data_IF_060244154301
#
_entry.id   IF_060244154301
#
_cell.length_a   1.000
_cell.length_b   1.000
_cell.length_c   1.000
_cell.angle_alpha   90.00
_cell.angle_beta   90.00
_cell.angle_gamma   90.00
#
_symmetry.space_group_name_H-M   'P 1'
#
loop_
_entity.id
_entity.type
_entity.pdbx_description
1 polymer ?
#
# COMPACT_ATOMS: atom_id res chain seq x y z
N UNK A 1 25.15 21.23 2.78
CA UNK A 1 24.07 20.83 2.45
C UNK A 1 23.56 21.52 1.70
N UNK A 2 24.41 22.77 0.88
CA UNK A 2 23.71 23.52 -0.47
C UNK A 2 23.80 22.71 -1.72
N UNK A 3 24.21 21.34 -1.68
CA UNK A 3 25.04 20.71 -2.99
C UNK A 3 24.23 19.17 -2.88
N UNK A 4 22.87 19.02 -2.72
CA UNK A 4 22.00 17.67 -2.90
C UNK A 4 21.61 18.15 -4.21
N UNK A 5 21.82 17.25 -5.42
CA UNK A 5 21.65 17.05 -6.54
C UNK A 5 20.73 16.02 -7.04
N UNK A 6 19.61 15.85 -7.61
CA UNK A 6 18.81 14.49 -7.93
C UNK A 6 20.00 14.00 -9.09
N UNK A 7 19.97 12.99 -8.84
CA UNK A 7 20.28 12.10 -10.56
C UNK A 7 19.33 11.52 -10.06
N UNK A 8 18.89 12.01 -11.97
CA UNK A 8 17.38 11.18 -12.45
C UNK A 8 17.82 9.51 -13.25
N UNK A 9 19.36 9.49 -13.64
CA UNK A 9 20.01 8.75 -14.39
C UNK A 9 21.35 8.05 -14.27
N UNK A 10 21.42 6.64 -14.56
CA UNK A 10 23.03 6.46 -14.07
C UNK A 10 24.10 7.02 -15.20
N UNK A 11 23.52 7.56 -16.36
CA UNK A 11 24.42 8.00 -17.01
C UNK A 11 24.77 9.85 -16.41
N UNK A 12 23.71 9.93 -15.36
CA UNK A 12 24.14 11.84 -15.06
C UNK A 12 24.77 10.96 -13.31
N UNK A 13 25.01 10.01 -13.12
CA UNK A 13 25.73 9.36 -11.68
C UNK A 13 27.32 9.13 -12.21
N UNK A 14 27.07 8.79 -13.59
CA UNK A 14 28.40 8.96 -14.29
C UNK A 14 29.15 10.13 -14.72
N UNK A 15 28.37 11.23 -15.21
CA UNK A 15 28.44 12.38 -15.03
C UNK A 15 29.33 13.07 -13.84
N UNK A 16 28.52 13.46 -13.19
CA UNK A 16 28.77 13.71 -11.54
C UNK A 16 29.85 13.15 -11.15
N UNK A 17 30.28 12.29 -11.33
CA UNK A 17 31.53 11.33 -10.67
C UNK A 17 32.56 11.99 -11.69
N UNK A 18 32.82 11.73 -12.66
CA UNK A 18 33.49 12.64 -13.94
C UNK A 18 34.16 13.91 -13.65
N UNK A 19 32.80 14.80 -13.92
CA UNK A 19 32.83 16.34 -13.31
C UNK A 19 33.53 16.97 -12.02
N UNK A 20 33.02 15.92 -10.87
CA UNK A 20 33.82 15.99 -9.92
C UNK A 20 34.82 14.79 -9.08
N UNK A 21 36.20 14.79 -9.29
CA UNK A 21 37.34 13.96 -9.06
C UNK A 21 37.19 13.57 -7.40
N UNK A 22 36.62 14.48 -6.93
CA UNK A 22 37.08 14.78 -5.26
C UNK A 22 36.06 13.59 -4.98
N UNK A 23 34.94 14.15 -5.19
CA UNK A 23 33.57 12.83 -4.98
C UNK A 23 33.75 12.02 -4.94
N UNK A 24 34.45 11.30 -6.44
CA UNK A 24 34.88 9.55 -6.63
C UNK A 24 35.91 9.29 -5.63
N UNK A 25 36.67 9.93 -5.01
CA UNK A 25 37.40 9.85 -4.34
C UNK A 25 37.13 9.31 -2.93
N UNK A 26 36.28 9.93 -2.61
CA UNK A 26 35.34 10.07 -1.31
C UNK A 26 34.57 9.08 -1.13
N UNK A 27 34.17 8.45 -2.26
CA UNK A 27 33.53 7.46 -2.84
C UNK A 27 34.30 6.03 -2.89
N UNK A 28 35.60 6.08 -2.70
CA UNK A 28 36.39 5.12 -3.27
C UNK A 28 36.70 4.49 -4.38
N UNK A 29 35.92 5.51 -5.65
CA UNK A 29 36.39 5.36 -6.78
C UNK A 29 37.76 6.31 -7.24
N UNK A 30 38.85 5.60 -8.29
CA UNK A 30 39.88 5.83 -8.89
C UNK A 30 39.07 7.29 -9.97
N UNK A 31 39.62 8.64 -9.80
CA UNK A 31 39.31 9.05 -10.79
C UNK A 31 39.24 8.94 -11.97
N UNK A 32 40.45 8.27 -12.44
CA UNK A 32 41.00 8.17 -14.34
C UNK A 32 40.05 6.63 -14.49
N UNK A 33 40.06 6.06 -13.38
CA UNK A 33 38.96 4.35 -13.64
C UNK A 33 37.69 4.35 -13.12
N UNK A 34 36.69 5.56 -13.56
CA UNK A 34 35.44 5.21 -12.99
C UNK A 34 34.41 3.80 -13.77
N UNK A 35 33.53 3.77 -13.21
CA UNK A 35 32.66 2.76 -13.69
C UNK A 35 32.00 3.19 -14.31
N UNK A 36 31.55 2.33 -15.25
CA UNK A 36 30.85 2.15 -16.80
C UNK A 36 29.07 2.50 -16.09
N UNK A 37 28.05 2.91 -16.66
CA UNK A 37 26.65 2.73 -16.74
C UNK A 37 26.15 1.66 -16.40
N UNK A 38 27.06 0.02 -17.16
CA UNK A 38 26.26 -0.92 -16.96
C UNK A 38 26.90 -1.48 -15.22
N UNK A 39 28.22 -0.97 -14.62
CA UNK A 39 28.48 -1.75 -13.82
C UNK A 39 27.73 -1.08 -12.52
N UNK A 40 27.02 0.25 -12.25
CA UNK A 40 26.11 0.57 -11.65
C UNK A 40 24.69 0.04 -11.83
N UNK A 41 24.13 -0.34 -13.21
CA UNK A 41 22.80 -1.03 -13.58
C UNK A 41 22.76 -2.57 -12.98
N UNK A 42 24.16 -3.23 -13.35
CA UNK A 42 24.86 -4.74 -12.71
C UNK A 42 24.80 -4.48 -11.71
N UNK A 43 25.27 -3.49 -10.67
CA UNK A 43 24.87 -3.83 -8.65
C UNK A 43 24.29 -3.37 -8.28
N UNK A 44 23.09 -2.72 -8.82
CA UNK A 44 21.52 -2.70 -8.79
C UNK A 44 20.85 -4.09 -8.71
N UNK A 45 21.08 -4.86 -10.10
CA UNK A 45 20.31 -5.88 -10.58
C UNK A 45 21.19 -7.10 -9.88
N UNK A 46 22.03 -6.91 -9.13
CA UNK A 46 23.09 -8.53 -8.82
C UNK A 46 23.14 -8.21 -7.81
N UNK A 47 23.48 -7.23 -6.85
CA UNK A 47 23.08 -6.86 -4.91
C UNK A 47 22.05 -7.65 -4.49
N UNK A 48 21.88 -8.47 -3.24
CA UNK A 48 21.03 -9.15 -2.76
C UNK A 48 20.36 -7.79 -1.75
N UNK A 49 18.88 -7.59 -2.12
CA UNK A 49 18.36 -6.47 -1.67
C UNK A 49 18.70 -6.20 -0.06
N UNK A 50 19.02 -7.69 0.74
CA UNK A 50 19.02 -7.67 2.05
C UNK A 50 20.23 -6.65 2.74
N UNK A 51 21.68 -6.63 1.91
CA UNK A 51 22.54 -5.65 2.10
C UNK A 51 21.87 -4.48 2.43
N UNK A 52 21.27 -3.80 1.53
CA UNK A 52 20.50 -2.63 1.96
C UNK A 52 19.34 -2.23 2.68
N UNK A 53 19.03 -3.43 3.04
CA UNK A 53 18.24 -3.33 4.36
C UNK A 53 18.69 -3.31 5.73
N UNK A 54 20.08 -3.64 5.70
CA UNK A 54 20.69 -3.93 6.76
C UNK A 54 21.20 -2.39 6.75
N UNK A 55 21.71 -1.72 5.80
CA UNK A 55 21.70 -0.29 6.04
C UNK A 55 20.81 0.20 6.12
N UNK A 56 19.62 -0.10 5.60
CA UNK A 56 18.34 0.91 6.46
C UNK A 56 18.00 0.76 7.52
N UNK A 57 18.20 -0.76 8.61
CA UNK A 57 17.95 -0.97 9.50
C UNK A 57 18.70 -0.68 10.58
N UNK A 58 20.06 -0.02 10.30
CA UNK A 58 21.18 0.21 11.29
C UNK A 58 21.14 1.68 11.65
N UNK A 59 20.51 2.69 10.11
CA UNK A 59 20.09 4.00 10.67
C UNK A 59 18.66 4.38 11.48
N UNK A 60 17.69 2.93 10.72
CA UNK A 60 16.35 3.16 12.39
C UNK A 60 17.34 3.03 13.39
N UNK A 61 17.37 2.03 13.61
CA UNK A 61 18.29 1.96 15.25
C UNK A 61 18.50 3.02 15.45
N UNK A 62 19.71 3.53 15.15
CA UNK A 62 20.18 4.94 15.87
C UNK A 62 19.37 5.84 16.12
N UNK A 63 18.43 6.09 14.95
CA UNK A 63 17.20 7.12 15.04
C UNK A 63 16.14 6.90 15.86
N UNK A 64 15.93 5.26 16.52
CA UNK A 64 15.29 4.85 17.85
C UNK A 64 16.26 5.22 18.89
N UNK A 65 17.63 5.01 19.38
CA UNK A 65 18.44 4.79 19.90
C UNK A 65 18.25 6.69 20.32
N UNK A 66 18.45 7.57 19.55
CA UNK A 66 18.31 8.98 19.44
C UNK A 66 17.14 9.82 19.71
N UNK A 67 16.03 8.72 20.06
CA UNK A 67 14.62 9.18 20.14
C UNK A 67 13.98 9.71 19.22
N UNK A 68 14.50 9.94 18.11
CA UNK A 68 14.03 10.55 17.01
C UNK A 68 12.83 9.87 16.39
N UNK A 69 12.91 8.39 15.73
CA UNK A 69 11.96 7.58 15.68
C UNK A 69 11.28 7.04 17.17
N UNK A 70 9.99 7.23 17.68
CA UNK A 70 9.06 7.01 18.80
C UNK A 70 8.50 5.23 18.36
N UNK A 71 8.27 4.86 17.19
CA UNK A 71 7.56 4.04 16.93
C UNK A 71 5.99 3.33 17.59
N UNK A 72 5.75 4.30 18.11
CA UNK A 72 4.14 4.32 18.93
C UNK A 72 3.21 4.97 18.17
N UNK A 73 3.06 5.31 17.25
CA UNK A 73 2.16 5.91 16.28
C UNK A 73 2.63 5.51 14.50
N UNK A 74 2.15 4.20 14.07
CA UNK A 74 2.75 3.96 12.95
C UNK A 74 1.76 4.28 11.83
N UNK A 75 1.87 4.70 10.49
CA UNK A 75 1.55 4.74 9.06
C UNK A 75 2.15 3.42 8.49
N UNK A 76 0.98 3.23 7.67
CA UNK A 76 1.40 2.18 6.22
C UNK A 76 0.69 2.88 5.45
N UNK A 77 0.98 2.95 3.88
CA UNK A 77 0.61 3.25 2.50
C UNK A 77 1.95 2.58 2.02
N UNK A 78 1.21 2.69 0.55
CA UNK A 78 2.20 2.66 -0.48
C UNK A 78 2.24 2.87 -1.91
N UNK A 79 3.12 3.18 -2.74
CA UNK A 79 3.43 3.77 -3.60
C UNK A 79 3.71 3.08 -5.19
N UNK A 80 3.07 3.47 -5.92
CA UNK A 80 3.22 2.69 -7.03
C UNK A 80 4.21 3.28 -8.01
N UNK A 81 4.88 2.18 -8.66
CA UNK A 81 6.54 2.26 -8.94
C UNK A 81 6.44 1.37 -10.86
N UNK A 82 6.14 2.86 -11.80
CA UNK A 82 5.71 2.51 -12.99
C UNK A 82 7.04 1.93 -13.98
N UNK A 83 7.18 1.18 -14.45
CA UNK A 83 8.32 0.40 -14.82
C UNK A 83 8.37 0.95 -16.48
N UNK A 84 9.92 1.10 -16.89
CA UNK A 84 10.36 2.14 -18.06
C UNK A 84 10.21 0.64 -19.46
N UNK A 85 8.62 0.58 -19.60
CA UNK A 85 8.55 -0.64 -20.14
C UNK A 85 7.48 0.33 -21.55
N UNK A 86 7.42 -0.58 -23.02
CA UNK A 86 6.88 0.03 -24.10
C UNK A 86 5.30 0.13 -23.82
N UNK A 87 4.74 -1.14 -22.99
CA UNK A 87 3.28 -1.24 -22.36
C UNK A 87 3.09 0.30 -21.75
N UNK A 88 3.69 0.77 -20.88
CA UNK A 88 3.57 2.10 -20.45
C UNK A 88 3.64 3.24 -21.17
N UNK A 89 4.30 3.14 -22.17
CA UNK A 89 4.05 4.34 -23.67
C UNK A 89 3.03 4.20 -24.05
N UNK A 90 1.96 5.31 -23.75
CA UNK A 90 0.94 5.35 -24.31
C UNK A 90 0.69 5.67 -25.64
N UNK A 91 2.13 5.88 -26.12
CA UNK A 91 2.50 6.69 -27.41
C UNK A 91 3.00 5.86 -28.36
N UNK A 92 3.04 3.85 -28.00
CA UNK A 92 3.23 3.08 -28.74
C UNK A 92 2.55 2.45 -29.47
N UNK A 93 1.67 1.94 -30.40
CA UNK A 93 0.91 0.97 -30.70
C UNK A 93 1.11 -0.17 -30.01
N UNK A 94 0.30 -1.02 -29.54
CA UNK A 94 0.60 -2.45 -28.61
C UNK A 94 -0.87 -3.34 -28.67
N UNK A 95 -1.22 -4.23 -29.46
CA UNK A 95 -2.17 -4.54 -29.30
C UNK A 95 -2.49 -5.16 -27.73
N UNK A 96 -3.74 -5.28 -26.70
CA UNK A 96 -3.70 -6.08 -25.54
C UNK A 96 -2.80 -6.03 -24.63
N UNK A 97 -2.81 -4.04 -24.63
CA UNK A 97 -1.35 -3.20 -23.60
C UNK A 97 -1.27 -3.35 -22.23
N UNK A 98 -2.92 -3.87 -21.92
CA UNK A 98 -3.25 -4.19 -20.66
C UNK A 98 -3.72 -5.69 -20.03
N UNK A 99 -3.10 -6.40 -20.96
CA UNK A 99 -3.72 -8.12 -20.63
C UNK A 99 -3.26 -8.50 -20.05
N UNK A 100 -3.67 -8.47 -18.14
CA UNK A 100 -2.74 -9.15 -17.16
C UNK A 100 -2.16 -10.68 -17.40
N UNK A 101 -2.99 -11.52 -18.32
CA UNK A 101 -2.23 -12.59 -18.89
C UNK A 101 -0.62 -12.53 -19.65
N UNK A 102 -0.57 -11.49 -20.29
CA UNK A 102 0.69 -11.60 -21.25
C UNK A 102 1.07 -10.43 -20.71
N UNK A 103 2.36 -11.08 -20.13
CA UNK A 103 4.06 -10.57 -19.50
C UNK A 103 4.27 -9.70 -20.19
N UNK A 104 4.94 -8.62 -20.02
CA UNK A 104 5.76 -7.84 -20.90
C UNK A 104 7.32 -7.90 -21.05
N UNK A 105 7.54 -8.31 -21.89
CA UNK A 105 9.03 -8.72 -22.88
C UNK A 105 9.71 -7.60 -21.92
N UNK A 106 10.26 -6.71 -21.94
CA UNK A 106 11.46 -5.76 -21.37
C UNK A 106 11.21 -6.00 -19.92
N UNK A 107 9.99 -6.22 -18.72
CA UNK A 107 10.03 -7.08 -17.50
C UNK A 107 9.12 -7.35 -17.14
N UNK A 108 9.49 -8.93 -17.58
CA UNK A 108 8.52 -10.28 -17.32
C UNK A 108 8.23 -10.43 -15.59
N UNK A 109 8.51 -10.05 -14.93
CA UNK A 109 8.08 -9.84 -13.39
C UNK A 109 7.80 -9.11 -13.09
N UNK A 110 7.44 -7.82 -14.19
CA UNK A 110 6.32 -6.52 -13.50
C UNK A 110 4.97 -7.22 -13.54
N UNK A 111 4.25 -6.43 -12.90
CA UNK A 111 2.67 -6.76 -13.01
C UNK A 111 1.87 -5.65 -13.22
N UNK A 112 0.51 -6.01 -13.58
CA UNK A 112 -0.49 -4.86 -14.21
C UNK A 112 -1.14 -4.61 -12.94
N UNK A 113 -1.13 -3.11 -12.70
CA UNK A 113 -2.22 -2.77 -11.73
C UNK A 113 -2.66 -1.18 -12.47
N UNK A 114 -3.43 -0.39 -11.48
CA UNK A 114 -4.22 0.77 -11.22
C UNK A 114 -3.78 1.75 -10.57
N UNK A 115 -3.29 2.61 -11.42
CA UNK A 115 -2.72 4.04 -10.47
C UNK A 115 -4.57 4.91 -10.77
N UNK A 116 -4.74 5.77 -9.69
CA UNK A 116 -5.71 6.46 -9.33
C UNK A 116 -5.26 8.00 -9.72
N UNK A 117 -5.51 8.73 -10.85
CA UNK A 117 -5.13 10.09 -11.24
C UNK A 117 -6.40 11.28 -10.46
N UNK A 118 -5.95 12.19 -10.47
CA UNK A 118 -6.89 13.43 -9.95
C UNK A 118 -6.93 14.61 -11.02
N UNK A 119 -6.72 14.55 -12.37
CA UNK A 119 -6.64 15.29 -13.31
C UNK A 119 -7.25 16.81 -12.73
N UNK A 120 -8.37 16.68 -12.36
CA UNK A 120 -8.83 18.06 -11.60
C UNK A 120 -9.37 17.61 -10.37
N UNK A 121 -9.68 18.58 -9.17
CA UNK A 121 -9.93 18.28 -7.56
C UNK A 121 -11.33 17.21 -7.86
N UNK A 122 -11.32 16.46 -7.18
CA UNK A 122 -12.42 15.30 -6.67
C UNK A 122 -12.62 14.70 -8.37
N UNK A 123 -12.04 14.72 -9.42
CA UNK A 123 -12.15 13.75 -10.48
C UNK A 123 -11.36 12.76 -10.95
N UNK A 124 -11.61 11.41 -10.81
CA UNK A 124 -10.74 10.46 -10.89
C UNK A 124 -10.64 9.72 -11.98
N UNK A 125 -9.74 9.46 -12.38
CA UNK A 125 -9.35 8.59 -13.40
C UNK A 125 -8.35 7.61 -13.36
N UNK A 126 -9.04 6.50 -13.95
CA UNK A 126 -8.29 5.28 -13.48
C UNK A 126 -6.89 5.26 -14.74
N UNK A 127 -5.95 4.89 -14.02
CA UNK A 127 -5.03 5.02 -15.08
C UNK A 127 -4.39 3.22 -15.15
N UNK A 128 -4.09 2.75 -15.81
CA UNK A 128 -3.26 1.16 -15.98
C UNK A 128 -1.87 0.95 -16.00
N UNK A 129 -1.01 0.34 -15.24
CA UNK A 129 0.08 0.29 -15.39
C UNK A 129 0.83 -0.91 -15.17
N UNK A 130 1.97 -1.33 -15.63
CA UNK A 130 2.85 -2.26 -15.46
C UNK A 130 4.02 -2.30 -14.47
N UNK A 131 4.17 -2.65 -13.70
CA UNK A 131 5.20 -2.62 -12.49
C UNK A 131 5.04 -2.56 -11.08
N UNK A 132 5.65 -2.23 -10.13
CA UNK A 132 5.68 -2.86 -8.63
C UNK A 132 5.70 -1.83 -7.54
N UNK A 133 5.07 -2.18 -6.48
CA UNK A 133 4.58 -1.01 -5.59
C UNK A 133 5.70 -1.04 -4.41
N UNK A 134 5.91 -0.01 -3.67
CA UNK A 134 6.79 -0.22 -2.28
C UNK A 134 5.44 0.53 -1.24
N UNK A 135 5.74 -0.78 -0.61
CA UNK A 135 4.85 -0.45 0.77
C UNK A 135 6.08 -0.22 1.95
N UNK A 136 5.25 1.27 2.59
CA UNK A 136 5.83 1.77 3.75
C UNK A 136 5.26 1.43 5.04
N UNK A 137 6.05 1.34 6.18
CA UNK A 137 5.48 1.31 7.36
C UNK A 137 6.58 2.23 8.01
N UNK A 138 5.96 3.55 8.62
CA UNK A 138 6.53 4.55 8.89
C UNK A 138 6.30 5.15 10.29
N UNK A 139 7.15 5.67 10.96
CA UNK A 139 6.48 6.60 12.46
C UNK A 139 5.81 7.77 11.90
N UNK A 140 4.40 8.01 12.40
CA UNK A 140 3.48 9.12 12.01
C UNK A 140 3.99 10.34 12.99
N UNK A 141 4.53 10.29 13.32
CA UNK A 141 5.02 11.67 14.72
C UNK A 141 6.47 12.45 14.11
N UNK A 142 7.31 10.93 13.77
CA UNK A 142 8.64 11.90 12.96
C UNK A 142 8.50 11.90 11.75
N UNK A 143 8.33 11.48 11.12
CA UNK A 143 7.48 11.06 9.35
C UNK A 143 8.77 10.53 8.48
N UNK A 144 9.63 9.36 9.70
CA UNK A 144 10.28 8.68 9.08
C UNK A 144 10.24 7.59 8.41
N UNK A 145 10.60 6.30 7.49
CA UNK A 145 10.30 5.68 7.22
C UNK A 145 10.89 4.07 7.95
N UNK A 146 10.27 3.28 8.81
CA UNK A 146 10.93 2.14 9.62
C UNK A 146 11.23 1.23 8.45
N UNK A 147 10.08 0.56 7.70
CA UNK A 147 10.19 -0.60 7.09
C UNK A 147 9.93 0.05 5.77
N UNK A 148 10.61 -0.81 4.52
CA UNK A 148 9.88 -0.74 3.27
C UNK A 148 9.92 -2.09 2.58
N UNK A 149 9.03 -2.52 1.79
CA UNK A 149 9.81 -3.45 1.00
C UNK A 149 8.48 -3.25 -0.69
N UNK A 150 9.46 -4.12 -1.55
CA UNK A 150 8.91 -4.04 -2.78
C UNK A 150 8.10 -5.15 -3.06
N UNK A 151 7.20 -5.09 -3.82
CA UNK A 151 6.65 -6.06 -4.54
C UNK A 151 5.80 -5.72 -5.81
N UNK A 152 5.92 -7.07 -7.01
CA UNK A 152 5.41 -6.72 -7.74
C UNK A 152 3.17 -5.99 -7.92
N UNK A 153 3.09 -5.08 -8.59
CA UNK A 153 1.70 -4.24 -8.38
C UNK A 153 0.65 -4.78 -8.37
N UNK A 154 0.38 -6.27 -8.05
CA UNK A 154 -0.75 -6.54 -8.33
C UNK A 154 -1.37 -7.18 -6.56
N UNK A 155 -0.03 -6.98 -5.91
CA UNK A 155 -0.18 -7.19 -4.77
C UNK A 155 -0.83 -6.22 -3.70
N UNK A 156 -1.89 -6.62 -3.23
CA UNK A 156 -2.73 -6.12 -2.33
C UNK A 156 -2.13 -5.74 -0.82
N UNK A 157 -2.25 -4.81 -0.39
CA UNK A 157 -1.83 -3.90 1.38
C UNK A 157 -2.16 -4.75 2.00
N UNK A 158 -3.17 -5.63 2.24
CA UNK A 158 -3.87 -6.35 2.98
C UNK A 158 -3.17 -7.95 2.91
N UNK A 159 -2.30 -8.14 2.46
CA UNK A 159 -1.44 -9.08 2.32
C UNK A 159 0.52 -8.97 3.09
N UNK A 160 0.45 -7.22 2.87
CA UNK A 160 1.89 -6.73 3.57
C UNK A 160 1.91 -6.62 4.72
N UNK A 161 0.86 -5.79 4.67
CA UNK A 161 0.61 -5.13 6.46
C UNK A 161 0.86 -5.79 8.04
N UNK A 162 0.09 -7.03 7.95
CA UNK A 162 0.16 -7.50 9.44
C UNK A 162 1.74 -7.95 9.09
N UNK A 163 2.67 -8.95 8.27
CA UNK A 163 3.95 -8.98 7.91
C UNK A 163 5.01 -8.01 8.55
N UNK A 164 4.76 -6.85 8.19
CA UNK A 164 5.40 -5.10 8.60
C UNK A 164 5.01 -5.03 9.90
N UNK A 165 4.10 -5.24 10.40
CA UNK A 165 3.73 -4.80 11.84
C UNK A 165 4.68 -5.98 12.93
N UNK A 166 4.51 -7.36 12.42
CA UNK A 166 5.12 -8.23 13.12
C UNK A 166 6.60 -7.67 13.21
N UNK A 167 7.46 -7.51 12.13
CA UNK A 167 8.72 -7.48 11.98
C UNK A 167 9.11 -6.47 12.46
N UNK A 168 8.34 -5.16 12.25
CA UNK A 168 8.50 -4.08 13.09
C UNK A 168 8.88 -4.11 14.78
N UNK A 169 7.90 -4.71 14.93
CA UNK A 169 7.84 -5.32 16.82
C UNK A 169 9.33 -5.85 17.09
N UNK A 170 9.49 -6.94 16.04
CA UNK A 170 10.80 -7.88 16.36
C UNK A 170 11.45 -7.21 16.48
N UNK A 171 12.19 -6.79 14.90
CA UNK A 171 13.32 -6.32 14.81
C UNK A 171 13.54 -5.11 15.75
N UNK A 172 12.83 -4.21 15.70
CA UNK A 172 13.11 -3.04 16.59
C UNK A 172 12.36 -2.59 18.00
N UNK A 173 11.99 -3.61 18.88
CA UNK A 173 10.93 -3.82 19.93
C UNK A 173 10.43 -2.68 20.02
N UNK A 174 9.54 -2.68 19.34
CA UNK A 174 8.71 -0.98 18.75
C UNK A 174 7.17 -1.48 20.16
N UNK A 175 7.10 -0.49 20.35
CA UNK A 175 5.75 -0.37 21.22
C UNK A 175 4.94 0.44 21.08
N UNK A 176 3.86 -0.24 19.84
CA UNK A 176 3.41 0.32 18.76
C UNK A 176 1.87 0.43 19.53
N UNK A 177 1.28 1.48 19.72
CA UNK A 177 0.04 2.39 20.97
C UNK A 177 -0.56 2.49 19.51
N UNK A 178 -0.32 3.13 18.24
CA UNK A 178 -1.62 2.84 17.46
C UNK A 178 -1.20 2.94 16.08
N UNK A 179 -2.13 2.30 14.96
CA UNK A 179 -1.81 1.69 13.42
C UNK A 179 -2.61 2.92 12.63
N UNK A 180 -2.06 3.55 11.89
CA UNK A 180 -3.02 4.12 10.73
C UNK A 180 -2.49 4.25 9.65
N UNK A 181 -3.84 3.83 8.84
CA UNK A 181 -3.90 3.72 7.61
C UNK A 181 -5.63 4.27 7.07
N UNK A 182 -5.12 3.68 5.56
CA UNK A 182 -6.13 4.13 4.71
C UNK A 182 -7.68 2.92 4.60
N UNK A 183 -9.01 3.42 4.25
CA UNK A 183 -10.01 2.15 4.51
C UNK A 183 -9.79 0.94 3.62
N UNK A 184 -8.38 1.21 2.72
CA UNK A 184 -8.40 -0.22 1.61
C UNK A 184 -8.35 -1.15 2.59
N UNK A 185 -7.55 -0.93 4.00
CA UNK A 185 -7.02 -1.68 4.88
C UNK A 185 -8.10 -2.30 6.18
N UNK A 186 -9.14 -1.59 5.92
CA UNK A 186 -10.26 -1.94 6.59
C UNK A 186 -10.66 -3.37 6.33
N UNK A 187 -10.29 -4.43 7.06
CA UNK A 187 -10.51 -5.86 6.98
C UNK A 187 -10.43 -6.36 8.13
N UNK A 188 -11.13 -6.95 8.33
CA UNK A 188 -11.39 -7.88 9.94
C UNK A 188 -10.26 -8.32 10.77
N UNK A 189 -9.81 -8.94 9.20
CA UNK A 189 -7.96 -9.85 9.52
C UNK A 189 -7.22 -8.75 10.19
N UNK A 190 -6.86 -7.85 9.69
CA UNK A 190 -6.11 -6.96 10.03
C UNK A 190 -6.81 -6.03 11.27
N UNK A 191 -7.98 -5.44 11.91
CA UNK A 191 -7.91 -4.90 12.27
C UNK A 191 -8.44 -5.82 13.59
N UNK A 192 -8.26 -7.14 13.24
CA UNK A 192 -8.55 -8.16 14.65
C UNK A 192 -7.01 -8.27 15.31
N UNK A 193 -6.12 -8.54 14.31
CA UNK A 193 -4.18 -8.40 14.25
C UNK A 193 -4.18 -7.35 15.32
N UNK A 194 -4.56 -5.73 14.93
CA UNK A 194 -4.25 -4.83 15.41
C UNK A 194 -4.77 -4.91 16.66
N UNK A 195 -5.87 -5.09 17.19
CA UNK A 195 -6.86 -5.07 18.75
C UNK A 195 -6.20 -5.80 19.18
N UNK A 196 -6.41 -7.11 18.92
CA UNK A 196 -6.19 -8.12 19.97
C UNK A 196 -4.90 -8.63 19.64
N UNK A 197 -3.88 -8.70 19.00
CA UNK A 197 -2.39 -9.47 18.88
C UNK A 197 -1.28 -8.12 19.43
N UNK A 198 -1.34 -7.25 18.64
CA UNK A 198 -0.19 -5.88 19.06
C UNK A 198 -1.21 -5.22 20.26
N UNK A 199 -2.33 -5.44 20.60
CA UNK A 199 -2.89 -4.57 21.46
C UNK A 199 -3.38 -2.96 20.93
N UNK A 200 -3.07 -2.43 20.10
CA UNK A 200 -2.95 -1.04 19.56
C UNK A 200 -4.22 -0.92 18.62
N UNK A 201 -4.29 0.49 19.27
CA UNK A 201 -5.55 1.34 18.38
C UNK A 201 -5.42 1.47 16.96
N UNK A 202 -6.37 0.42 16.29
CA UNK A 202 -6.20 0.87 14.74
C UNK A 202 -7.22 2.29 14.51
N UNK A 203 -7.06 3.26 13.87
CA UNK A 203 -7.18 4.50 13.54
C UNK A 203 -7.36 4.53 11.70
N UNK A 204 -8.13 3.42 11.21
CA UNK A 204 -8.51 3.24 9.83
C UNK A 204 -9.53 3.35 9.53
N UNK A 205 -10.04 4.48 8.16
CA UNK A 205 -11.26 4.64 7.95
C UNK A 205 -11.98 4.04 7.84
N UNK A 206 -13.62 3.79 7.80
CA UNK A 206 -14.24 2.92 7.33
C UNK A 206 -14.46 2.58 6.26
N UNK A 207 -14.28 1.57 5.05
CA UNK A 207 -14.53 0.93 3.95
C UNK A 207 -16.40 1.06 3.60
N UNK A 208 -17.07 2.62 3.22
CA UNK A 208 -18.35 1.86 2.99
C UNK A 208 -18.50 1.05 1.44
N UNK A 209 -17.78 0.69 0.65
CA UNK A 209 -17.83 0.35 -0.84
C UNK A 209 -18.08 -0.93 -0.14
N UNK A 210 -18.18 -1.81 0.91
CA UNK A 210 -19.01 -3.09 1.02
C UNK A 210 -19.83 -2.98 1.67
N UNK A 211 -20.72 -1.75 2.71
CA UNK A 211 -21.87 -1.61 3.10
C UNK A 211 -22.72 -1.99 1.71
N UNK A 212 -23.57 -2.85 1.56
CA UNK A 212 -24.93 -2.91 0.73
C UNK A 212 -25.55 -3.16 1.96
N UNK A 213 -26.61 -1.66 1.52
CA UNK A 213 -27.69 -1.62 2.28
C UNK A 213 -28.80 -2.52 2.52
N UNK A 214 -28.48 -3.41 3.80
CA UNK A 214 -28.88 -5.00 3.48
C UNK A 214 -30.26 -4.98 4.30
N UNK A 215 -31.61 -4.97 3.66
CA UNK A 215 -32.79 -4.68 4.21
C UNK A 215 -32.86 -5.86 4.71
N UNK A 216 -32.99 -5.54 6.14
CA UNK A 216 -33.87 -6.81 6.95
C UNK A 216 -35.11 -6.50 7.85
N UNK A 217 -35.68 -8.13 7.69
CA UNK A 217 -37.37 -7.93 8.22
C UNK A 217 -37.14 -7.74 9.73
N UNK A 218 -38.33 -7.66 10.28
CA UNK A 218 -38.40 -7.83 11.88
C UNK A 218 -37.89 -8.98 12.37
N UNK A 219 -38.28 -10.10 11.58
CA UNK A 219 -38.01 -11.06 11.95
C UNK A 219 -36.19 -11.69 11.82
N UNK A 220 -35.83 -10.82 11.47
CA UNK A 220 -34.03 -10.58 11.15
C UNK A 220 -33.73 -11.56 9.62
N UNK A 221 -34.53 -11.71 8.99
CA UNK A 221 -34.27 -12.35 7.54
C UNK A 221 -34.19 -11.36 6.31
N UNK A 222 -33.57 -11.82 5.19
CA UNK A 222 -33.03 -10.91 4.33
C UNK A 222 -34.36 -10.47 3.46
N UNK A 223 -34.41 -9.21 2.94
CA UNK A 223 -35.58 -9.17 2.28
C UNK A 223 -34.68 -8.77 1.10
N UNK A 224 -35.49 -9.48 -0.38
CA UNK A 224 -35.32 -9.14 -1.62
C UNK A 224 -35.39 -7.99 -2.20
N UNK A 225 -34.70 -8.08 -3.71
CA UNK A 225 -35.08 -6.94 -4.42
C UNK A 225 -36.72 -6.40 -4.94
N UNK A 226 -37.56 -7.53 -4.68
CA UNK A 226 -38.72 -7.66 -5.23
C UNK A 226 -39.65 -7.45 -3.77
N UNK A 227 -38.99 -7.17 -2.27
CA UNK A 227 -39.55 -6.55 -1.17
C UNK A 227 -40.01 -7.47 -0.30
N UNK A 228 -40.20 -9.06 -0.34
CA UNK A 228 -40.10 -10.41 0.38
C UNK A 228 -39.15 -10.67 0.81
N UNK A 229 -39.80 -11.08 1.86
CA UNK A 229 -39.15 -11.68 3.07
C UNK A 229 -38.52 -13.34 2.70
N UNK A 230 -36.97 -13.54 2.44
CA UNK A 230 -36.77 -14.79 1.84
C UNK A 230 -36.20 -15.21 3.15
N UNK A 231 -36.55 -16.78 3.25
CA UNK A 231 -36.61 -18.14 3.79
C UNK A 231 -35.02 -18.46 4.28
N UNK A 232 -34.65 -18.93 5.02
CA UNK A 232 -33.70 -19.08 6.18
C UNK A 232 -33.31 -20.28 5.58
N UNK A 233 -32.24 -20.81 4.83
CA UNK A 233 -31.82 -22.16 4.02
C UNK A 233 -31.05 -22.74 4.85
N UNK A 234 -30.08 -22.08 5.62
CA UNK A 234 -28.53 -22.94 6.23
C UNK A 234 -27.80 -21.90 6.73
N UNK A 235 -26.63 -22.73 7.36
CA UNK A 235 -25.42 -22.19 7.85
C UNK A 235 -24.79 -23.33 6.95
N UNK A 236 -23.60 -22.15 6.39
CA UNK A 236 -22.66 -22.57 5.08
C UNK A 236 -21.22 -22.27 5.91
N UNK A 237 -20.21 -23.29 5.69
CA UNK A 237 -19.21 -23.22 5.80
C UNK A 237 -17.98 -22.41 5.08
N UNK A 238 -17.67 -21.51 4.15
CA UNK A 238 -17.42 -20.88 3.48
C UNK A 238 -15.74 -20.73 3.86
N UNK A 239 -14.61 -21.63 3.57
CA UNK A 239 -13.27 -21.24 4.20
C UNK A 239 -13.70 -21.26 5.54
N UNK A 240 -13.39 -20.02 5.98
CA UNK A 240 -13.05 -19.46 7.95
C UNK A 240 -14.41 -18.58 7.90
N UNK A 241 -14.89 -18.82 7.40
CA UNK A 241 -16.14 -17.93 7.26
C UNK A 241 -17.84 -19.00 7.34
N UNK A 242 -18.47 -18.46 8.68
CA UNK A 242 -19.64 -19.15 8.39
C UNK A 242 -20.87 -17.69 7.59
N UNK A 243 -21.39 -18.49 6.98
CA UNK A 243 -22.44 -17.63 6.58
C UNK A 243 -23.86 -18.67 6.44
N UNK A 244 -25.10 -17.64 6.18
CA UNK A 244 -26.44 -18.33 6.78
C UNK A 244 -26.17 -17.67 5.20
N UNK A 245 -27.45 -18.94 4.27
CA UNK A 245 -28.10 -18.72 3.25
C UNK A 245 -29.21 -18.32 3.30
N UNK A 246 -30.24 -17.19 2.14
CA UNK A 246 -31.39 -17.16 2.40
C UNK A 246 -32.36 -17.22 0.80
N UNK A 247 -33.17 -17.65 0.52
CA UNK A 247 -33.63 -18.53 -0.74
C UNK A 247 -34.74 -17.37 -0.96
N UNK A 248 -35.50 -17.57 -2.38
CA UNK A 248 -36.26 -17.29 -2.61
C UNK A 248 -37.64 -17.80 -2.35
N UNK A 249 -38.41 -17.35 -1.37
CA UNK A 249 -39.66 -17.58 -0.70
C UNK A 249 -41.17 -18.02 -1.95
N UNK A 250 -40.80 -17.17 -3.16
CA UNK A 250 -41.41 -17.86 -4.39
C UNK A 250 -41.28 -19.61 -4.92
N UNK A 251 -39.68 -19.67 -4.68
CA UNK A 251 -39.42 -20.90 -5.49
C UNK A 251 -39.46 -22.48 -4.68
N UNK A 252 -39.13 -21.61 -3.09
CA UNK A 252 -38.91 -22.37 -2.04
C UNK A 252 -40.04 -22.83 -0.43
N UNK A 253 -41.15 -21.76 -0.91
CA UNK A 253 -42.57 -22.52 -0.36
C UNK A 253 -43.43 -22.84 -1.31
N UNK A 254 -43.85 -23.80 -1.26
CA UNK A 254 -45.45 -24.04 -1.38
C UNK A 254 -46.51 -23.36 -1.48
N UNK A 255 -46.74 -23.01 -0.26
CA UNK A 255 -47.65 -22.00 0.24
C UNK A 255 -47.47 -20.58 -0.42
N UNK A 256 -46.21 -19.78 -0.12
CA UNK A 256 -45.97 -18.61 -0.70
C UNK A 256 -46.20 -18.24 -2.00
N UNK A 257 -45.49 -19.70 -2.93
CA UNK A 257 -45.84 -19.33 -4.55
C UNK A 257 -47.52 -19.50 -4.79
N UNK A 258 -48.56 -19.96 -3.85
CA UNK A 258 -49.36 -20.40 -4.77
C UNK A 258 -50.30 -18.55 -4.28
N UNK A 259 -50.03 -17.86 -3.64
CA UNK A 259 -50.35 -16.76 -3.21
C UNK A 259 -49.39 -16.01 -4.19
N UNK A 260 -47.93 -15.93 -4.18
CA UNK A 260 -46.95 -15.27 -5.43
C UNK A 260 -47.06 -15.90 -6.31
N UNK A 261 -47.83 -16.32 -7.52
CA UNK A 261 -47.18 -17.15 -8.28
C UNK A 261 -45.78 -16.99 -9.56
N UNK A 262 -45.22 -15.31 -9.28
CA UNK A 262 -44.63 -15.04 -10.41
C UNK A 262 -43.59 -13.81 -9.37
N UNK A 263 -42.26 -13.40 -9.63
CA UNK A 263 -41.56 -12.96 -9.12
C UNK A 263 -41.49 -11.09 -10.23
N UNK A 264 -42.25 -10.36 -9.18
CA UNK A 264 -42.64 -9.21 -9.75
C UNK A 264 -41.31 -8.39 -9.92
N UNK A 265 -40.34 -8.67 -10.09
CA UNK A 265 -39.13 -7.99 -10.37
C UNK A 265 -38.46 -9.03 -11.82
N UNK A 266 -39.07 -10.13 -12.42
CA UNK A 266 -38.74 -11.37 -13.32
C UNK A 266 -37.40 -11.41 -13.23
N UNK A 267 -36.30 -11.39 -11.59
CA UNK A 267 -35.43 -11.30 -11.49
C UNK A 267 -34.63 -12.56 -12.28
N UNK A 268 -33.00 -12.59 -12.83
CA UNK A 268 -32.64 -13.40 -13.90
C UNK A 268 -32.88 -14.87 -12.74
N UNK A 269 -32.66 -15.16 -11.84
CA UNK A 269 -32.34 -16.47 -11.04
C UNK A 269 -33.92 -17.00 -11.51
N UNK A 270 -34.95 -16.33 -11.00
CA UNK A 270 -36.37 -16.61 -11.22
C UNK A 270 -36.72 -17.61 -12.14
N UNK A 271 -36.08 -16.54 -13.30
CA UNK A 271 -36.51 -17.03 -15.04
C UNK A 271 -35.82 -18.33 -15.37
N UNK A 272 -34.46 -18.39 -14.51
CA UNK A 272 -33.91 -19.91 -14.25
C UNK A 272 -34.15 -21.11 -13.60
N UNK A 273 -35.52 -20.89 -13.04
CA UNK A 273 -35.85 -21.68 -12.27
C UNK A 273 -35.67 -21.97 -10.54
N UNK A 274 -34.44 -21.31 -10.11
CA UNK A 274 -33.98 -21.09 -8.70
C UNK A 274 -33.95 -20.38 -7.86
N UNK A 275 -34.47 -19.24 -8.01
CA UNK A 275 -34.57 -17.99 -7.88
C UNK A 275 -33.63 -17.37 -7.31
N UNK A 276 -33.84 -16.10 -6.57
CA UNK A 276 -32.88 -15.42 -6.00
C UNK A 276 -32.27 -15.84 -4.58
N UNK A 277 -31.00 -15.89 -4.10
CA UNK A 277 -30.47 -16.39 -2.81
C UNK A 277 -29.84 -14.81 -2.64
N UNK A 278 -29.44 -14.97 -1.42
CA UNK A 278 -28.33 -13.88 -0.32
C UNK A 278 -28.04 -14.50 0.66
N UNK A 279 -26.72 -14.40 0.75
CA UNK A 279 -25.84 -14.47 2.24
C UNK A 279 -25.58 -13.58 2.96
N UNK A 280 -25.42 -13.90 4.41
CA UNK A 280 -25.22 -13.01 5.41
C UNK A 280 -24.39 -13.82 6.46
N UNK A 281 -22.75 -13.09 6.61
CA UNK A 281 -22.14 -13.75 7.29
C UNK A 281 -22.36 -13.78 8.60
N UNK A 282 -22.22 -14.67 9.61
CA UNK A 282 -22.18 -14.71 10.73
C UNK A 282 -20.76 -14.44 11.32
N UNK A 283 -21.26 -13.32 11.78
CA UNK A 283 -20.31 -12.65 12.31
C UNK A 283 -20.35 -12.62 14.26
N UNK A 284 -19.42 -13.29 15.18
CA UNK A 284 -19.28 -13.63 16.04
C UNK A 284 -19.25 -11.95 16.95
N UNK A 285 -18.28 -11.30 16.32
CA UNK A 285 -18.26 -9.90 17.13
C UNK A 285 -18.00 -9.30 15.94
N UNK A 286 -18.71 -8.07 15.73
CA UNK A 286 -17.65 -6.93 14.58
C UNK A 286 -16.81 -6.07 15.52
N UNK A 287 -15.90 -6.70 15.12
CA UNK A 287 -13.94 -6.36 15.84
C UNK A 287 -14.58 -4.25 15.16
N UNK A 288 -14.93 -4.34 14.21
CA UNK A 288 -15.46 -2.40 14.44
C UNK A 288 -15.87 -1.67 14.92
N UNK A 289 -17.07 -2.50 16.57
CA UNK A 289 -17.58 -2.04 17.16
C UNK A 289 -16.34 -1.34 18.82
N UNK A 290 -15.46 -1.86 18.29
CA UNK A 290 -14.38 -1.93 19.44
C UNK A 290 -13.50 -0.58 18.78
N UNK A 291 -14.00 0.04 17.73
CA UNK A 291 -13.50 1.10 16.99
C UNK A 291 -14.39 2.47 17.58
N UNK A 292 -13.90 3.75 17.96
CA UNK A 292 -14.59 4.32 18.35
C UNK A 292 -14.53 5.97 17.10
N UNK A 293 -14.75 4.98 16.22
CA UNK A 293 -15.16 5.92 14.98
C UNK A 293 -15.72 7.44 15.05
N UNK A 294 -15.23 8.51 14.61
CA UNK A 294 -16.30 9.66 14.43
C UNK A 294 -15.88 10.98 15.84
N UNK A 295 -14.90 10.04 16.54
CA UNK A 295 -14.88 10.71 17.96
C UNK A 295 -13.75 12.25 17.36
N UNK A 296 -13.57 13.15 18.27
CA UNK A 296 -12.54 14.32 18.17
C UNK A 296 -11.04 13.33 17.94
N UNK A 297 -10.74 12.54 18.78
CA UNK A 297 -9.75 11.80 19.47
C UNK A 297 -9.20 10.72 17.81
N UNK A 298 -10.31 10.08 17.19
CA UNK A 298 -10.30 9.28 16.65
C UNK A 298 -9.64 10.33 14.94
N UNK A 299 -10.47 11.56 15.19
CA UNK A 299 -9.60 12.51 13.66
C UNK A 299 -9.03 13.33 13.82
N UNK A 300 -8.44 13.53 15.20
CA UNK A 300 -6.94 13.76 15.27
C UNK A 300 -5.79 13.01 14.98
N UNK A 301 -5.73 11.90 15.64
CA UNK A 301 -4.48 11.04 15.06
C UNK A 301 -5.36 10.39 13.58
N UNK A 302 -6.02 10.47 13.16
CA UNK A 302 -6.45 9.86 12.15
C UNK A 302 -5.43 10.84 10.28
N UNK A 303 -5.71 12.14 10.92
CA UNK A 303 -5.25 13.15 10.27
C UNK A 303 -3.60 12.90 10.15
N UNK A 304 -2.51 12.38 10.83
CA UNK A 304 -1.53 12.13 11.16
C UNK A 304 -0.95 10.84 9.20
N UNK A 305 -2.18 10.13 9.22
CA UNK A 305 -1.93 9.97 8.22
C UNK A 305 -1.07 10.68 6.66
N UNK A 306 -1.57 11.80 6.59
CA UNK A 306 -1.10 12.95 5.73
C UNK A 306 1.10 13.13 5.78
N UNK A 307 1.15 12.48 7.00
CA UNK A 307 2.70 12.09 7.50
C UNK A 307 3.48 10.98 6.09
N UNK A 308 2.38 10.17 5.63
CA UNK A 308 2.97 9.12 4.64
C UNK A 308 2.96 9.56 3.66
N UNK A 309 2.21 10.88 2.81
CA UNK A 309 2.01 10.83 1.85
C UNK A 309 2.90 11.83 1.59
N UNK A 310 3.28 12.88 2.85
CA UNK A 310 5.02 13.39 2.70
C UNK A 310 5.89 12.83 2.66
N UNK A 311 6.24 11.52 3.13
CA UNK A 311 7.05 10.95 3.06
C UNK A 311 7.43 10.35 1.54
N UNK A 312 6.33 10.12 0.89
CA UNK A 312 6.26 9.64 -0.41
C UNK A 312 6.85 10.85 -1.31
N UNK A 313 6.25 12.51 -0.74
CA UNK A 313 6.76 13.23 -1.99
C UNK A 313 7.91 13.37 -1.81
N UNK A 314 9.01 12.96 -0.88
CA UNK A 314 10.36 13.32 -0.42
C UNK A 314 11.15 11.90 -1.09
N UNK A 315 10.51 11.02 -1.27
CA UNK A 315 10.78 9.75 -1.94
C UNK A 315 10.81 10.16 -3.37
N UNK A 316 9.63 10.95 -3.58
CA UNK A 316 9.55 11.29 -4.97
C UNK A 316 10.60 12.32 -5.75
N UNK A 317 11.16 12.80 -4.90
CA UNK A 317 12.22 13.96 -5.50
C UNK A 317 13.88 13.32 -5.06
N UNK A 318 13.64 12.28 -5.01
CA UNK A 318 14.71 11.38 -4.92
C UNK A 318 14.81 10.03 -6.26
N UNK A 319 13.32 10.33 -6.66
CA UNK A 319 13.37 9.71 -7.87
C UNK A 319 13.15 8.27 -7.82
N UNK A 320 12.42 8.00 -6.72
CA UNK A 320 11.63 6.68 -6.19
C UNK A 320 10.83 5.72 -7.17
N UNK A 321 10.00 7.08 -7.39
CA UNK A 321 8.62 6.45 -8.33
C UNK A 321 9.62 6.46 -9.80
N UNK A 322 10.28 7.10 -10.52
CA UNK A 322 10.72 7.01 -11.98
C UNK A 322 12.48 6.23 -11.80
N UNK A 323 12.52 5.24 -11.08
CA UNK A 323 13.55 4.77 -11.75
C UNK A 323 14.27 4.32 -13.00
N UNK A 324 15.22 4.30 -13.38
CA UNK A 324 15.98 4.25 -14.45
C UNK A 324 16.66 2.90 -14.72
N UNK A 325 15.95 2.00 -14.15
CA UNK A 325 16.55 0.40 -14.08
C UNK A 325 15.00 -0.71 -14.41
N UNK A 326 15.25 -1.72 -14.35
CA UNK A 326 13.97 -2.39 -14.74
C UNK A 326 14.35 -4.05 -13.74
N UNK A 327 13.33 -4.92 -14.11
CA UNK A 327 13.52 -5.88 -12.73
C UNK A 327 13.28 -5.90 -11.61
N UNK A 328 12.65 -6.51 -10.91
CA UNK A 328 12.15 -6.76 -9.64
C UNK A 328 13.31 -5.97 -8.29
N UNK A 329 14.37 -7.31 -8.32
CA UNK A 329 15.51 -7.33 -7.49
C UNK A 329 16.67 -5.05 -8.13
N UNK A 330 16.71 -4.92 -8.94
CA UNK A 330 16.66 -3.55 -8.66
C UNK A 330 16.19 -2.61 -8.51
N UNK A 331 15.21 -2.51 -8.62
CA UNK A 331 13.76 -1.87 -8.26
C UNK A 331 13.72 -1.40 -6.72
N UNK A 332 13.57 -2.66 -6.31
CA UNK A 332 14.09 -3.30 -5.14
C UNK A 332 15.33 -2.22 -4.37
N UNK A 333 16.40 -2.87 -4.70
CA UNK A 333 17.48 -1.79 -4.45
C UNK A 333 17.55 -0.67 -4.71
N UNK A 334 17.29 0.33 -5.83
CA UNK A 334 16.87 1.16 -5.79
C UNK A 334 15.93 1.83 -4.90
N UNK A 335 14.79 1.21 -4.77
CA UNK A 335 13.62 2.13 -3.25
C UNK A 335 14.45 2.05 -2.10
N UNK A 336 15.15 1.30 -1.85
CA UNK A 336 15.84 1.11 -0.41
C UNK A 336 16.73 2.02 -0.46
N UNK A 337 17.28 2.31 -1.17
CA UNK A 337 18.54 3.04 -1.12
C UNK A 337 17.97 4.52 -1.07
N UNK A 338 16.47 4.92 -1.72
CA UNK A 338 15.67 6.41 -1.72
C UNK A 338 15.84 6.07 -0.16
N UNK A 339 15.03 5.40 0.85
CA UNK A 339 14.80 4.90 2.05
C UNK A 339 15.94 5.47 2.81
N UNK A 340 17.24 5.08 2.27
CA UNK A 340 18.57 5.20 3.27
C UNK A 340 19.02 7.11 3.40
N UNK A 341 18.63 7.17 2.06
CA UNK A 341 18.67 8.46 1.86
C UNK A 341 18.17 9.59 2.52
N UNK A 342 16.45 9.37 2.71
CA UNK A 342 15.71 10.08 3.74
C UNK A 342 16.30 9.96 5.38
N UNK A 343 16.64 8.58 5.95
CA UNK A 343 17.05 8.12 6.84
C UNK A 343 18.64 8.77 7.55
N UNK A 344 19.33 8.92 6.10
CA UNK A 344 20.58 9.80 6.44
C UNK A 344 20.43 11.21 6.40
N UNK A 345 19.85 11.70 5.69
CA UNK A 345 19.24 12.94 6.09
C UNK A 345 18.90 13.54 8.11
N UNK A 346 17.93 12.77 8.07
CA UNK A 346 17.12 12.53 9.34
C UNK A 346 18.34 12.44 10.59
N UNK A 347 19.12 11.39 10.06
CA UNK A 347 20.51 11.29 11.26
C UNK A 347 21.36 12.30 11.06
N UNK A 348 21.69 12.90 9.85
CA UNK A 348 22.56 13.17 10.02
C UNK A 348 22.26 15.16 10.48
N UNK A 349 21.34 15.60 10.49
CA UNK A 349 20.10 16.58 10.87
C UNK A 349 20.40 16.38 12.37
N UNK A 350 19.90 15.08 12.84
CA UNK A 350 20.00 15.07 14.45
C UNK A 350 21.63 15.15 15.15
N UNK A 351 22.06 14.74 14.30
CA UNK A 351 23.62 14.92 15.11
C UNK A 351 24.24 16.06 14.70
N UNK A 352 23.68 17.19 14.13
CA UNK A 352 24.55 18.52 13.92
C UNK A 352 23.68 19.01 14.87
N UNK A 353 22.14 19.20 15.35
CA UNK A 353 21.82 19.86 16.24
C UNK A 353 20.82 20.06 15.48
N UNK A 354 20.24 20.25 14.48
CA UNK A 354 19.16 20.84 13.47
C UNK A 354 17.95 19.75 13.28
N UNK A 355 17.23 19.99 14.53
CA UNK A 355 16.45 18.55 14.74
C UNK A 355 14.44 19.20 13.99
N UNK A 356 15.05 19.99 13.74
CA UNK A 356 13.75 20.78 12.73
C UNK A 356 14.22 19.89 11.35
N UNK A 357 15.48 20.15 10.83
CA UNK A 357 15.53 19.57 9.64
C UNK A 357 15.51 18.30 9.33
N UNK A 358 15.28 17.11 9.93
CA UNK A 358 14.91 15.84 9.94
C UNK A 358 13.81 15.42 8.80
N UNK A 359 12.81 16.25 8.50
CA UNK A 359 12.11 16.14 7.10
C UNK A 359 12.89 17.13 5.47
N UNK A 360 13.70 17.40 5.94
CA UNK A 360 13.85 18.08 4.76
C UNK A 360 14.63 17.81 3.57
N UNK A 361 13.93 17.67 3.06
CA UNK A 361 14.41 16.81 1.54
C UNK A 361 14.83 17.85 0.39
N UNK A 362 13.39 18.57 0.04
CA UNK A 362 13.20 19.63 -0.49
C UNK A 362 14.34 21.11 -0.24
N UNK A 363 14.50 21.57 0.77
CA UNK A 363 15.01 22.81 0.96
C UNK A 363 16.39 22.67 0.43
N UNK A 364 17.34 21.49 0.52
CA UNK A 364 18.72 20.80 0.25
C UNK A 364 18.60 21.00 -1.23
N UNK A 365 17.88 20.29 -1.99
CA UNK A 365 18.01 20.32 -2.97
C UNK A 365 17.37 22.28 -3.85
N UNK A 366 18.27 22.64 -4.34
CA UNK A 366 18.23 24.17 -4.95
C UNK A 366 16.56 24.01 -6.16
N UNK A 367 16.24 24.81 -5.75
CA UNK A 367 14.69 24.78 -7.20
C UNK A 367 14.89 24.02 -8.23
N UNK A 368 14.07 22.71 -8.70
CA UNK A 368 14.11 22.56 -9.74
C UNK A 368 13.84 23.08 -11.12
#
# INVERSE_FOLDING_TARGET
YKNIKNISYLSDLVRELQDNPDLALVFGFHPLHLPYIENFSAFLGDTENRIFQEVRDSLVSKLIELKEIKGTHLTFDSSNIPVKIKENNLKTSIKDRFDKTKRPKGDPESRLSIMVHFPKPFQKEFKYFWGYRNFVLSDALSELPILEETRAANIVDNKVIIPQLELAKDRFDLSICAVIADAGLDSAKVLSFIICDLKAKPYIARNLRREKDLKVSSTGNRICLAGFEMLYWGKFKEGNRTRVKFVCPIIHSKKFKKEHPFCPWMHPQFVKGTGCFAYTQVLSEDIRKQIAYGTPKFKKVYNLRSGCERIFSRLLDLCMQNPSVRGLRAISNHCTIAHITVLLIALTATKTGNKDKIRFVKSFLPNI
#
